data_IF_176391008997
#
_entry.id   IF_176391008997
#
_cell.length_a   1.000
_cell.length_b   1.000
_cell.length_c   1.000
_cell.angle_alpha   90.00
_cell.angle_beta   90.00
_cell.angle_gamma   90.00
#
_symmetry.space_group_name_H-M   'P 1'
#
loop_
_entity.id
_entity.type
_entity.pdbx_description
1 polymer ?
#
# COMPACT_ATOMS: atom_id res chain seq x y z
N UNK A 1 -57.92 -30.87 5.80
CA UNK A 1 -57.10 -29.54 5.57
C UNK A 1 -55.55 -30.01 5.03
N UNK A 2 -55.09 -29.60 3.97
CA UNK A 2 -53.72 -29.82 3.92
C UNK A 2 -53.07 -28.52 3.46
N UNK A 3 -52.39 -28.78 4.50
CA UNK A 3 -51.24 -27.28 4.76
C UNK A 3 -50.21 -27.23 3.60
N UNK A 4 -50.53 -26.13 3.08
CA UNK A 4 -49.10 -25.82 1.74
C UNK A 4 -48.23 -25.58 2.60
N UNK A 5 -47.06 -26.04 3.03
CA UNK A 5 -45.63 -25.21 2.93
C UNK A 5 -45.23 -25.16 1.42
N UNK A 6 -44.93 -24.10 1.56
CA UNK A 6 -44.54 -23.27 0.32
C UNK A 6 -42.95 -23.52 0.60
N UNK A 7 -42.58 -24.12 -0.01
CA UNK A 7 -40.92 -24.74 -0.09
C UNK A 7 -39.95 -23.35 -0.97
N UNK A 8 -39.30 -22.20 0.05
CA UNK A 8 -38.66 -21.20 -0.68
C UNK A 8 -37.28 -21.85 -1.30
N UNK A 9 -37.19 -22.11 -2.68
CA UNK A 9 -36.41 -22.26 -3.51
C UNK A 9 -35.11 -21.69 -3.35
N UNK A 10 -34.18 -22.35 -1.88
CA UNK A 10 -33.13 -21.47 -1.86
C UNK A 10 -32.28 -21.68 -3.24
N UNK A 11 -32.44 -20.32 -4.22
CA UNK A 11 -31.13 -20.07 -5.13
C UNK A 11 -29.86 -20.44 -4.91
N UNK A 12 -29.20 -20.88 -5.46
CA UNK A 12 -28.14 -20.51 -4.96
C UNK A 12 -27.37 -19.56 -5.07
N UNK A 13 -27.42 -19.06 -3.64
CA UNK A 13 -26.23 -18.01 -3.50
C UNK A 13 -24.91 -18.76 -3.77
N UNK A 14 -23.86 -18.42 -4.63
CA UNK A 14 -22.84 -18.82 -4.39
C UNK A 14 -22.55 -17.60 -2.89
N UNK A 15 -21.87 -18.92 -2.20
CA UNK A 15 -20.67 -18.40 -0.89
C UNK A 15 -19.68 -17.47 -1.33
N UNK A 16 -20.01 -15.92 -1.32
CA UNK A 16 -19.20 -15.09 -1.85
C UNK A 16 -18.17 -15.17 -0.24
N UNK A 17 -17.36 -15.84 -0.53
CA UNK A 17 -15.82 -16.05 0.68
C UNK A 17 -15.44 -14.79 0.94
N UNK A 18 -15.09 -14.00 1.86
CA UNK A 18 -14.69 -12.72 3.17
C UNK A 18 -13.64 -12.79 3.66
N UNK A 19 -12.97 -11.81 3.46
CA UNK A 19 -11.93 -11.92 5.09
C UNK A 19 -11.59 -10.59 5.24
N UNK A 20 -11.18 -10.00 6.35
CA UNK A 20 -10.56 -9.12 6.45
C UNK A 20 -8.91 -9.08 6.22
N UNK A 21 -8.02 -8.03 5.29
CA UNK A 21 -6.71 -8.16 4.74
C UNK A 21 -6.14 -6.98 4.49
N UNK A 22 -5.11 -6.64 4.90
CA UNK A 22 -4.28 -5.72 4.80
C UNK A 22 -3.98 -5.53 3.03
N UNK A 23 -4.42 -4.19 2.55
CA UNK A 23 -4.07 -4.30 1.27
C UNK A 23 -2.98 -3.33 1.12
N UNK A 24 -2.09 -3.99 0.31
CA UNK A 24 -1.15 -2.57 -0.19
C UNK A 24 -1.18 -2.03 -1.62
N UNK A 25 -1.41 -1.14 -1.97
CA UNK A 25 -1.25 -0.68 -3.46
C UNK A 25 0.11 0.57 -4.02
N UNK A 26 0.74 0.14 -4.73
CA UNK A 26 2.09 1.06 -5.23
C UNK A 26 1.44 1.23 -6.41
N UNK A 27 1.85 2.42 -7.13
CA UNK A 27 1.72 3.44 -8.64
C UNK A 27 3.25 3.89 -8.65
N UNK A 28 3.79 3.78 -9.81
CA UNK A 28 4.54 4.60 -10.50
C UNK A 28 4.38 6.26 -10.57
N UNK A 29 4.75 7.26 -10.38
CA UNK A 29 4.37 8.57 -10.81
C UNK A 29 5.16 9.17 -11.95
N UNK A 30 4.01 9.07 -13.00
CA UNK A 30 4.11 9.94 -14.38
C UNK A 30 4.70 8.50 -15.45
N UNK A 31 4.64 7.55 -14.98
CA UNK A 31 4.81 6.07 -15.78
C UNK A 31 4.58 6.51 -17.17
N UNK A 32 3.13 6.45 -17.77
CA UNK A 32 2.69 6.83 -19.06
C UNK A 32 3.64 7.97 -19.86
N UNK A 33 4.12 8.99 -19.04
CA UNK A 33 4.85 10.01 -19.75
C UNK A 33 6.21 9.83 -19.97
N UNK A 34 6.89 8.87 -19.03
CA UNK A 34 8.07 8.38 -19.01
C UNK A 34 8.01 7.14 -20.12
N UNK A 35 7.34 6.38 -20.33
CA UNK A 35 7.47 5.16 -21.37
C UNK A 35 7.25 5.92 -22.55
N UNK A 36 6.78 7.33 -23.11
CA UNK A 36 6.58 8.03 -24.11
C UNK A 36 7.71 9.01 -24.40
N UNK A 37 8.82 9.48 -23.42
CA UNK A 37 10.00 9.82 -23.48
C UNK A 37 10.93 8.79 -24.28
N UNK A 38 11.00 7.61 -23.37
CA UNK A 38 12.21 6.94 -23.46
C UNK A 38 11.54 5.46 -22.74
N UNK A 39 10.80 4.17 -23.68
CA UNK A 39 10.23 2.95 -23.34
C UNK A 39 11.08 2.35 -22.51
N UNK A 40 12.50 2.15 -23.04
CA UNK A 40 13.15 0.72 -23.07
C UNK A 40 13.86 1.50 -21.61
N UNK A 41 14.72 2.65 -21.30
CA UNK A 41 15.04 2.95 -20.07
C UNK A 41 13.92 2.98 -18.97
N UNK A 42 12.94 3.60 -19.20
CA UNK A 42 11.75 3.62 -18.25
C UNK A 42 11.57 1.82 -17.46
N UNK A 43 11.18 1.32 -18.96
CA UNK A 43 10.83 -0.36 -18.32
C UNK A 43 12.37 -1.07 -17.64
N UNK A 44 13.40 -1.16 -18.15
CA UNK A 44 14.67 -1.44 -17.43
C UNK A 44 14.51 -0.45 -16.16
N UNK A 45 14.55 0.51 -15.77
CA UNK A 45 14.33 0.94 -14.59
C UNK A 45 13.28 0.97 -13.51
N UNK A 46 11.90 1.03 -13.99
CA UNK A 46 10.61 -0.02 -13.24
C UNK A 46 11.45 -1.52 -12.44
N UNK A 47 11.94 -2.31 -13.48
CA UNK A 47 11.99 -3.74 -13.54
C UNK A 47 13.44 -3.60 -11.92
N UNK A 48 14.11 -2.92 -12.47
CA UNK A 48 14.78 -2.52 -11.25
C UNK A 48 13.76 -2.04 -9.43
N UNK A 49 13.27 -1.73 -9.64
CA UNK A 49 12.38 -0.77 -8.31
C UNK A 49 11.65 -2.26 -8.25
N UNK A 50 10.80 -2.65 -8.96
CA UNK A 50 10.44 -3.68 -8.78
C UNK A 50 11.02 -5.24 -8.06
N UNK A 51 12.49 -5.32 -9.08
CA UNK A 51 13.03 -6.39 -7.69
C UNK A 51 13.46 -5.99 -6.55
N UNK A 52 13.08 -4.78 -5.98
CA UNK A 52 13.73 -4.08 -4.37
C UNK A 52 12.61 -4.32 -3.91
N UNK A 53 11.14 -4.06 -4.77
CA UNK A 53 9.47 -4.60 -4.31
C UNK A 53 9.50 -5.69 -3.65
N UNK A 54 9.77 -6.94 -4.75
CA UNK A 54 9.49 -8.22 -4.68
C UNK A 54 10.43 -8.93 -3.48
N UNK A 55 11.36 -8.66 -3.18
CA UNK A 55 12.25 -9.18 -1.96
C UNK A 55 11.54 -8.48 -0.31
N UNK A 56 11.36 -7.30 -0.49
CA UNK A 56 10.53 -6.52 0.76
C UNK A 56 9.28 -7.38 0.73
N UNK A 57 8.45 -7.28 -0.23
CA UNK A 57 7.41 -8.56 0.09
C UNK A 57 7.97 -10.30 0.94
N UNK A 58 8.65 -10.74 0.12
CA UNK A 58 9.25 -11.86 0.72
C UNK A 58 9.98 -11.77 2.01
N UNK A 59 10.43 -10.21 2.22
CA UNK A 59 10.66 -10.57 3.94
C UNK A 59 10.13 -9.95 4.80
N UNK A 60 8.84 -9.75 4.31
CA UNK A 60 7.55 -8.90 4.91
C UNK A 60 6.34 -9.61 5.18
N UNK A 61 6.25 -10.75 4.32
CA UNK A 61 4.97 -11.60 3.86
C UNK A 61 4.01 -11.00 3.24
N UNK A 62 4.79 -9.86 1.86
CA UNK A 62 3.79 -9.67 1.21
C UNK A 62 2.94 -10.79 0.26
N UNK A 63 1.96 -10.66 -0.66
CA UNK A 63 1.31 -11.55 -1.52
C UNK A 63 0.71 -10.73 -2.47
N UNK A 64 1.42 -10.52 -3.73
CA UNK A 64 0.87 -9.83 -4.60
C UNK A 64 0.01 -10.66 -5.20
N UNK A 65 -1.44 -10.16 -5.47
CA UNK A 65 -2.48 -10.64 -6.27
C UNK A 65 -2.89 -10.13 -7.32
N UNK A 66 -2.92 -8.53 -7.77
CA UNK A 66 -2.63 -8.32 -8.64
C UNK A 66 -1.61 -7.23 -9.21
N UNK A 67 -1.52 -7.05 -10.58
CA UNK A 67 -0.86 -6.14 -11.58
C UNK A 67 -1.32 -5.46 -12.67
N UNK A 68 -1.80 -4.09 -12.87
CA UNK A 68 -2.71 -3.69 -13.50
C UNK A 68 -1.14 -2.50 -14.15
N UNK A 69 -0.44 -2.79 -15.06
CA UNK A 69 0.80 -1.54 -15.32
C UNK A 69 1.61 -1.25 -14.85
N UNK A 70 2.01 -0.45 -14.13
CA UNK A 70 2.83 -0.13 -13.16
C UNK A 70 2.49 -0.18 -11.82
N UNK A 71 0.99 -0.73 -11.65
CA UNK A 71 0.51 -0.66 -9.97
C UNK A 71 0.77 -2.24 -9.89
N UNK A 72 1.00 -2.20 -8.28
CA UNK A 72 1.14 -3.40 -8.14
C UNK A 72 0.01 -3.74 -6.85
N UNK A 73 -0.64 -4.63 -6.65
CA UNK A 73 -1.63 -4.93 -5.28
C UNK A 73 -1.18 -6.20 -4.73
N UNK A 74 -0.81 -5.91 -3.01
CA UNK A 74 -0.42 -6.74 -2.41
C UNK A 74 -0.95 -6.70 -1.00
N UNK A 75 -1.35 -8.18 -0.52
CA UNK A 75 -1.98 -8.15 0.28
C UNK A 75 -0.84 -9.26 1.28
N UNK A 76 -1.44 -8.31 2.76
CA UNK A 76 -0.12 -8.64 4.68
C UNK A 76 -1.56 -8.99 5.40
N UNK A 77 -0.37 -10.14 6.03
CA UNK A 77 -1.65 -10.51 7.35
C UNK A 77 -1.22 -9.67 8.29
N UNK A 78 -0.23 -8.90 8.15
CA UNK A 78 0.16 -8.02 9.66
C UNK A 78 -0.19 -6.60 9.25
N UNK A 79 -0.65 -5.69 9.59
CA UNK A 79 -0.95 -4.27 9.23
C UNK A 79 0.49 -3.27 9.50
N UNK A 80 1.44 -3.58 10.40
CA UNK A 80 2.67 -3.56 10.91
C UNK A 80 4.12 -4.18 9.58
N UNK A 81 3.66 -4.72 9.67
CA UNK A 81 4.81 -5.51 8.27
C UNK A 81 4.52 -4.72 6.96
N UNK A 82 3.13 -4.60 6.99
CA UNK A 82 3.04 -3.90 5.46
C UNK A 82 3.77 -2.29 5.37
N UNK A 83 2.85 -1.16 6.98
CA UNK A 83 3.82 -0.27 6.86
C UNK A 83 5.58 0.11 6.81
N UNK A 84 5.72 -1.11 7.47
CA UNK A 84 7.24 -1.41 7.67
C UNK A 84 7.60 -1.77 6.50
N UNK A 85 7.14 -2.39 5.58
CA UNK A 85 7.34 -2.88 4.01
C UNK A 85 7.44 -1.63 2.87
N UNK A 86 6.31 -0.67 3.36
CA UNK A 86 6.21 0.12 2.51
C UNK A 86 7.08 1.62 2.79
N UNK A 87 7.83 1.83 3.92
CA UNK A 87 8.48 2.65 4.68
C UNK A 87 9.95 2.28 4.16
N UNK A 88 10.68 1.12 4.29
CA UNK A 88 11.70 0.45 4.26
C UNK A 88 11.61 0.62 2.06
N UNK A 89 10.53 0.26 1.63
CA UNK A 89 10.66 0.73 0.15
C UNK A 89 10.58 2.01 -0.47
N UNK A 90 10.23 3.04 0.02
CA UNK A 90 10.75 4.50 0.17
C UNK A 90 11.52 5.01 0.05
N UNK A 91 12.60 4.63 1.16
CA UNK A 91 14.04 4.49 1.64
C UNK A 91 14.92 4.42 0.86
N UNK A 92 14.73 2.84 -0.18
CA UNK A 92 15.56 2.22 -0.49
C UNK A 92 15.24 2.99 -2.25
N UNK A 93 13.85 3.18 -2.16
CA UNK A 93 13.90 3.98 -3.86
C UNK A 93 14.46 5.23 -3.94
N UNK A 94 14.42 6.45 -2.67
CA UNK A 94 15.19 7.68 -2.38
C UNK A 94 16.81 7.05 -2.68
N UNK A 95 17.24 5.87 -2.06
CA UNK A 95 18.65 5.95 -2.21
C UNK A 95 19.25 5.35 -3.67
N UNK A 96 18.46 4.41 -4.17
CA UNK A 96 18.53 4.18 -5.95
C UNK A 96 18.32 5.30 -6.30
N UNK A 97 18.04 5.94 -6.24
CA UNK A 97 17.49 7.48 -7.16
C UNK A 97 18.62 8.34 -6.87
N UNK A 98 19.55 8.44 -5.93
CA UNK A 98 21.14 9.03 -5.71
C UNK A 98 21.75 8.71 -6.86
N UNK A 99 21.86 7.09 -6.67
CA UNK A 99 22.89 6.61 -7.57
C UNK A 99 22.63 6.38 -9.17
N UNK A 100 21.39 6.73 -10.17
CA UNK A 100 20.87 6.74 -11.08
C UNK A 100 20.73 8.01 -11.76
N UNK A 101 21.25 8.23 -12.93
CA UNK A 101 20.78 9.69 -13.61
C UNK A 101 19.13 9.93 -13.50
N UNK A 102 18.93 11.18 -13.40
CA UNK A 102 17.76 11.56 -13.50
C UNK A 102 16.69 11.24 -14.44
N UNK A 103 16.98 10.88 -15.70
CA UNK A 103 15.82 9.70 -16.39
C UNK A 103 15.61 8.58 -15.79
N UNK A 104 16.47 7.96 -15.26
CA UNK A 104 16.18 7.05 -14.64
C UNK A 104 15.95 6.50 -13.05
N UNK A 105 15.39 8.17 -12.65
CA UNK A 105 14.75 7.82 -11.13
C UNK A 105 13.54 7.69 -11.32
N UNK A 106 12.46 7.24 -10.23
CA UNK A 106 11.52 6.48 -10.17
C UNK A 106 10.84 7.01 -9.48
N UNK A 107 9.40 7.76 -8.94
CA UNK A 107 8.79 8.24 -8.09
C UNK A 107 7.54 7.29 -7.58
N UNK A 108 7.33 6.92 -6.36
CA UNK A 108 6.09 5.45 -5.96
C UNK A 108 4.92 6.92 -5.21
N UNK A 109 3.80 6.04 -5.45
CA UNK A 109 2.92 6.55 -3.90
C UNK A 109 2.96 5.10 -3.57
N UNK A 110 2.26 5.03 -2.44
CA UNK A 110 1.79 3.79 -1.78
C UNK A 110 0.62 4.19 -0.91
N UNK A 111 -0.53 3.50 -1.28
CA UNK A 111 -2.00 3.90 -0.24
C UNK A 111 -2.07 2.18 0.22
N UNK A 112 -2.56 2.15 1.83
CA UNK A 112 -2.08 1.16 2.78
C UNK A 112 -3.73 0.91 3.44
N UNK A 113 -4.64 0.00 3.53
CA UNK A 113 -5.85 -0.07 3.94
C UNK A 113 -6.00 -1.47 4.52
N UNK A 114 -6.46 -1.37 5.69
CA UNK A 114 -7.39 -2.90 6.38
C UNK A 114 -8.71 -2.63 6.62
N UNK A 115 -9.47 -3.63 5.48
CA UNK A 115 -10.45 -3.84 5.15
C UNK A 115 -11.11 -5.21 4.85
N UNK A 116 -12.46 -5.46 4.90
CA UNK A 116 -13.45 -6.74 4.38
C UNK A 116 -12.95 -6.84 2.41
N UNK A 117 -12.82 -8.10 2.48
CA UNK A 117 -12.48 -8.12 1.09
C UNK A 117 -12.98 -9.60 0.17
N UNK A 118 -13.16 -9.16 -0.58
CA UNK A 118 -14.20 -10.81 -1.38
C UNK A 118 -13.00 -11.43 -2.14
N UNK A 119 -12.60 -13.47 -1.68
CA UNK A 119 -11.49 -13.63 -2.21
C UNK A 119 -12.32 -14.43 -3.64
N UNK A 120 -11.51 -14.20 -4.86
CA UNK A 120 -11.91 -14.96 -5.92
C UNK A 120 -11.01 -15.34 -6.61
N UNK A 121 -10.41 -16.98 -6.14
CA UNK A 121 -9.35 -17.63 -6.61
C UNK A 121 -8.09 -17.01 -5.75
N UNK A 122 -7.16 -16.49 -6.75
CA UNK A 122 -6.17 -16.18 -6.34
C UNK A 122 -6.09 -14.56 -6.31
N UNK A 123 -7.13 -13.85 -6.38
CA UNK A 123 -7.64 -12.48 -6.44
C UNK A 123 -8.04 -11.71 -5.24
N UNK A 124 -8.09 -10.36 -5.07
CA UNK A 124 -8.98 -9.78 -3.95
C UNK A 124 -10.04 -8.88 -4.64
N UNK A 125 -10.60 -8.94 -3.99
CA UNK A 125 -11.69 -7.43 -4.56
C UNK A 125 -12.79 -6.70 -3.64
N UNK A 126 -13.23 -5.98 -4.08
CA UNK A 126 -14.44 -5.31 -2.99
C UNK A 126 -13.82 -3.67 -2.41
N UNK A 127 -14.61 -3.68 -1.33
CA UNK A 127 -14.43 -1.95 -0.94
C UNK A 127 -13.18 -1.96 -0.41
N UNK A 128 -12.08 -2.45 0.39
CA UNK A 128 -10.80 -2.98 1.38
C UNK A 128 -9.89 -2.47 0.41
N UNK A 129 -10.17 -3.25 -0.97
CA UNK A 129 -8.98 -3.26 -2.25
C UNK A 129 -9.48 -1.69 -2.89
N UNK A 130 -10.67 -1.22 -3.22
CA UNK A 130 -10.91 0.55 -3.56
C UNK A 130 -10.72 1.39 -2.65
N UNK A 131 -10.25 0.97 -1.47
CA UNK A 131 -9.93 2.38 -0.27
C UNK A 131 -8.67 2.56 -0.29
N UNK A 132 -7.46 0.91 -0.46
CA UNK A 132 -6.31 1.05 -0.72
C UNK A 132 -5.96 2.44 -2.41
N UNK A 133 -6.09 1.45 -3.21
CA UNK A 133 -6.24 2.27 -4.65
C UNK A 133 -6.56 3.96 -3.82
N UNK A 134 -7.66 4.17 -3.74
CA UNK A 134 -7.78 5.69 -3.45
C UNK A 134 -6.71 6.66 -2.47
N UNK A 135 -6.58 6.17 -1.49
CA UNK A 135 -5.13 6.45 -0.69
C UNK A 135 -3.55 6.24 -1.53
N UNK A 136 -3.74 5.55 -2.17
CA UNK A 136 -2.54 5.60 -3.06
C UNK A 136 -2.60 6.69 -4.06
N UNK A 137 -3.87 7.14 -4.83
CA UNK A 137 -3.91 8.24 -5.45
C UNK A 137 -3.81 9.57 -4.70
N UNK A 138 -4.40 9.90 -3.04
CA UNK A 138 -4.10 10.95 -2.67
C UNK A 138 -2.39 11.11 -2.15
N UNK A 139 -1.95 9.73 -2.45
CA UNK A 139 -0.81 9.89 -1.00
C UNK A 139 0.36 10.68 -2.41
N UNK A 140 1.18 12.04 -2.03
CA UNK A 140 2.30 12.64 -2.34
C UNK A 140 3.37 11.79 -3.14
N UNK A 141 4.11 12.17 -4.45
CA UNK A 141 5.06 11.34 -4.82
C UNK A 141 6.08 11.20 -3.26
N UNK A 142 6.51 9.59 -3.88
CA UNK A 142 7.08 9.59 -2.83
C UNK A 142 6.93 9.55 -1.32
N UNK A 143 5.62 9.47 -1.21
CA UNK A 143 4.90 9.07 0.42
C UNK A 143 4.05 7.82 -0.02
N UNK A 144 3.59 7.72 1.44
CA UNK A 144 2.45 6.85 1.93
C UNK A 144 1.41 7.46 2.65
N UNK A 145 0.34 6.82 2.14
CA UNK A 145 -0.63 7.59 2.54
C UNK A 145 -2.16 5.87 3.32
N UNK A 146 -2.71 6.52 4.42
CA UNK A 146 -2.96 5.35 5.11
C UNK A 146 -4.44 5.57 5.80
N UNK A 147 -5.27 4.14 6.13
CA UNK A 147 -6.41 4.79 6.63
C UNK A 147 -6.01 4.36 8.12
N UNK A 148 -7.28 5.59 8.53
CA UNK A 148 -7.75 5.15 9.86
C UNK A 148 -7.47 3.53 10.45
N UNK A 149 -8.18 3.09 10.10
CA UNK A 149 -7.86 1.57 10.20
C UNK A 149 -6.56 0.85 10.72
N UNK A 150 -5.51 1.29 9.60
CA UNK A 150 -4.21 1.05 9.74
C UNK A 150 -3.36 1.82 10.82
N UNK A 151 -3.87 3.26 11.15
CA UNK A 151 -3.08 3.82 12.41
C UNK A 151 -3.60 2.97 13.41
N UNK A 152 -4.87 3.08 13.58
CA UNK A 152 -5.28 2.09 14.84
C UNK A 152 -4.69 1.32 15.77
N UNK A 153 -3.86 0.55 13.82
CA UNK A 153 -3.17 -1.15 14.30
C UNK A 153 -1.36 -1.06 15.19
N UNK A 154 -1.21 0.27 14.37
CA UNK A 154 0.22 0.31 14.17
C UNK A 154 0.92 1.77 15.00
N UNK A 155 0.02 3.02 15.66
CA UNK A 155 0.75 4.13 16.11
C UNK A 155 1.20 3.93 16.92
N UNK A 156 1.12 2.24 18.07
CA UNK A 156 1.49 1.99 19.10
C UNK A 156 2.62 1.08 19.23
N UNK A 157 2.90 0.16 18.06
CA UNK A 157 4.00 -0.37 17.54
C UNK A 157 4.82 -0.15 16.57
N UNK A 158 5.00 0.91 16.12
CA UNK A 158 5.88 1.77 14.96
C UNK A 158 6.49 3.11 15.93
N UNK A 159 7.62 3.43 15.45
CA UNK A 159 7.88 4.55 15.98
C UNK A 159 7.77 5.50 14.02
N UNK A 160 6.92 5.49 13.78
CA UNK A 160 6.50 6.41 12.45
C UNK A 160 5.56 6.97 13.36
N UNK A 161 5.88 8.21 12.49
CA UNK A 161 4.81 9.17 12.71
C UNK A 161 3.79 9.86 11.58
N UNK A 162 2.60 9.71 12.02
CA UNK A 162 1.14 9.59 11.20
C UNK A 162 1.14 11.28 11.07
N UNK A 163 0.61 12.15 10.06
CA UNK A 163 0.05 12.97 9.64
C UNK A 163 -1.53 12.66 9.73
N UNK A 164 -2.44 13.40 10.11
CA UNK A 164 -3.87 13.59 10.07
C UNK A 164 -4.09 14.45 8.80
N UNK A 165 -4.68 14.21 8.02
CA UNK A 165 -5.34 14.30 6.71
C UNK A 165 -6.93 15.00 7.02
N UNK A 166 -7.16 14.14 7.67
CA UNK A 166 -9.08 14.48 7.75
C UNK A 166 -9.66 13.96 6.92
N UNK A 167 -11.03 13.48 6.82
CA UNK A 167 -11.72 12.66 6.18
C UNK A 167 -11.38 13.46 4.69
N UNK A 168 -11.27 12.17 3.60
CA UNK A 168 -11.18 12.61 2.83
C UNK A 168 -11.97 12.01 1.44
N UNK A 169 -12.23 13.13 0.39
CA UNK A 169 -13.96 12.33 0.04
C UNK A 169 -13.12 12.55 -1.36
N UNK A 170 -13.07 11.03 -1.98
CA UNK A 170 -12.70 10.36 -3.34
C UNK A 170 -13.80 9.53 -3.60
N UNK A 171 -14.03 9.58 -4.82
CA UNK A 171 -15.16 9.57 -5.57
C UNK A 171 -16.68 9.40 -4.23
N UNK A 172 -16.78 8.81 -4.37
CA UNK A 172 -18.29 8.30 -3.48
C UNK A 172 -18.06 7.60 -2.37
N UNK A 173 -16.72 7.56 -1.55
CA UNK A 173 -16.78 7.30 -0.57
C UNK A 173 -15.90 8.67 0.45
N UNK A 174 -16.27 8.27 1.71
CA UNK A 174 -15.18 8.89 2.78
C UNK A 174 -14.58 7.99 3.46
N UNK A 175 -12.87 8.40 3.55
CA UNK A 175 -12.29 7.80 3.97
C UNK A 175 -11.14 8.61 4.79
N UNK A 176 -11.22 8.41 6.52
CA UNK A 176 -10.30 8.76 6.83
C UNK A 176 -9.13 8.69 6.91
N UNK A 177 -7.67 9.76 6.24
CA UNK A 177 -6.54 9.33 5.64
C UNK A 177 -5.33 10.07 6.83
N UNK A 178 -4.63 9.20 6.74
CA UNK A 178 -3.17 9.80 7.33
C UNK A 178 -2.04 9.64 6.00
N UNK A 179 -0.67 10.79 6.37
CA UNK A 179 0.28 10.65 5.82
C UNK A 179 1.19 10.04 6.69
N UNK A 180 2.28 9.01 6.10
CA UNK A 180 3.42 8.63 6.80
C UNK A 180 4.40 9.81 6.99
N UNK A 181 5.03 10.42 7.93
CA UNK A 181 6.29 11.17 8.03
C UNK A 181 7.25 10.54 7.70
N UNK A 182 8.04 10.32 7.06
CA UNK A 182 9.19 9.78 6.91
C UNK A 182 10.33 10.51 8.15
N UNK A 183 10.77 9.59 9.23
CA UNK A 183 11.01 10.02 10.37
C UNK A 183 12.68 10.27 9.74
N UNK A 184 13.03 11.70 9.72
CA UNK A 184 14.71 11.84 9.39
C UNK A 184 15.32 11.92 10.92
N UNK A 185 16.26 10.48 10.94
CA UNK A 185 16.43 10.10 12.27
C UNK A 185 17.97 11.50 12.28
N UNK A 186 17.89 12.52 12.83
CA UNK A 186 19.04 13.44 13.33
C UNK A 186 19.24 12.43 14.34
N UNK A 187 20.70 12.08 13.74
CA UNK A 187 21.19 11.65 15.05
C UNK A 187 21.88 12.42 16.34
N UNK A 188 20.36 12.24 17.49
CA UNK A 188 21.15 12.68 18.88
C UNK A 188 22.38 11.83 19.14
N UNK A 189 23.44 12.93 18.58
CA UNK A 189 24.71 12.66 19.82
C UNK A 189 24.22 12.66 21.50
N UNK A 190 24.03 11.90 21.55
CA UNK A 190 24.41 12.13 23.26
C UNK A 190 25.51 12.50 23.59
N UNK A 191 25.42 13.67 24.55
CA UNK A 191 26.64 14.39 25.39
C UNK A 191 26.93 13.31 26.09
N UNK A 192 28.45 13.14 25.45
CA UNK A 192 29.09 11.98 26.70
C UNK A 192 29.76 13.31 27.78
N UNK A 193 29.17 12.82 28.99
CA UNK A 193 29.78 13.27 29.95
C UNK A 193 30.77 12.81 30.15
N UNK A 194 31.90 13.64 30.17
CA UNK A 194 33.45 13.74 30.68
C UNK A 194 32.80 13.66 32.53
N UNK A 195 32.76 12.77 33.54
CA UNK A 195 33.62 13.25 34.50
C UNK A 195 35.36 13.10 35.07
N UNK A 196 35.17 13.95 35.67
CA UNK A 196 36.57 13.94 36.14
C UNK A 196 36.42 13.66 37.27
#
# INVERSE_FOLDING_TARGET
MAENVVQLNKSSQQDIDRKIAVIFVTDVVGFSKSMEVNEEETLRSFRACQEILDKLFEEHGGRIFNTAGDSVLAEFQSAVSAVVCANEFQKLIKERNKSVSEESQMSFRIGLNMGDVIIEGDNLYGEGVNVAARLEALSQANGICVSKSIVDFVNKKTELLFNDLGEQKVKNTEVHAYDIAAVSYTHLTLPTSVTV
#
